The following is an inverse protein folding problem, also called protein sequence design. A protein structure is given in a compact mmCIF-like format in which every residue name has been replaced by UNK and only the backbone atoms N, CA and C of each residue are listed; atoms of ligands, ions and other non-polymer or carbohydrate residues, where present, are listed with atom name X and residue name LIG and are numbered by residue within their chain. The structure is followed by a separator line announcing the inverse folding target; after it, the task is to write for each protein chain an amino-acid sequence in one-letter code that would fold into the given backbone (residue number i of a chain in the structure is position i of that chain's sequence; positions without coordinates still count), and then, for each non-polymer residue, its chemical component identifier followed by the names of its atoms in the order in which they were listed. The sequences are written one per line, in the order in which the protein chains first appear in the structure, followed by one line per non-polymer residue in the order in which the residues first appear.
data_IF_946424699817
#
_entry.id   IF_946424699817
#
_cell.length_a   1.000
_cell.length_b   1.000
_cell.length_c   1.000
_cell.angle_alpha   90.00
_cell.angle_beta   90.00
_cell.angle_gamma   90.00
#
_symmetry.space_group_name_H-M   'P 1'
#
loop_
_entity.id
_entity.type
_entity.pdbx_description
1 polymer ?
#
# COMPACT_ATOMS: atom_id res chain seq x y z
N UNK A 1 3.12 10.86 -32.96
CA UNK A 1 2.44 9.97 -32.40
C UNK A 1 1.51 10.70 -30.98
N UNK A 2 0.56 10.72 -30.73
CA UNK A 2 0.05 10.67 -29.60
C UNK A 2 0.76 10.64 -28.15
N UNK A 3 1.44 11.22 -27.67
CA UNK A 3 1.99 10.87 -26.08
C UNK A 3 0.57 11.47 -25.54
N UNK A 4 -0.33 10.13 -25.36
CA UNK A 4 -1.52 10.10 -24.32
C UNK A 4 -0.72 9.94 -22.91
N UNK A 5 -0.85 11.11 -21.83
CA UNK A 5 -0.22 11.18 -21.04
C UNK A 5 -0.60 9.91 -20.18
N UNK A 6 0.80 9.09 -20.42
CA UNK A 6 0.90 7.66 -19.34
C UNK A 6 1.06 7.77 -18.63
N UNK A 7 0.49 6.84 -17.22
CA UNK A 7 0.37 6.89 -16.09
C UNK A 7 2.20 6.65 -15.54
N UNK A 8 2.18 7.40 -14.48
CA UNK A 8 3.65 7.63 -14.33
C UNK A 8 4.34 5.65 -13.67
N UNK A 9 5.36 6.15 -14.46
CA UNK A 9 6.08 4.72 -14.43
C UNK A 9 7.00 4.82 -12.81
N UNK A 10 7.74 3.97 -13.01
CA UNK A 10 8.50 3.55 -11.68
C UNK A 10 10.00 4.62 -12.60
N UNK A 11 10.19 4.28 -13.15
CA UNK A 11 11.55 5.65 -13.71
C UNK A 11 11.13 6.88 -13.93
N UNK A 12 10.14 7.30 -14.31
CA UNK A 12 9.98 8.83 -14.21
C UNK A 12 9.57 9.02 -12.49
N UNK A 13 9.04 8.14 -11.62
CA UNK A 13 9.13 8.24 -10.30
C UNK A 13 10.47 8.76 -9.79
N UNK A 14 11.63 7.89 -10.15
CA UNK A 14 12.57 7.79 -9.63
C UNK A 14 13.41 9.25 -9.85
N UNK A 15 13.35 9.80 -11.59
CA UNK A 15 13.08 10.45 -12.06
C UNK A 15 13.39 12.06 -11.04
N UNK A 16 11.48 12.31 -10.70
CA UNK A 16 11.32 13.10 -10.01
C UNK A 16 11.77 13.31 -8.56
N UNK A 17 11.95 12.19 -7.80
CA UNK A 17 12.77 12.16 -6.84
C UNK A 17 14.31 12.82 -6.59
N UNK A 18 15.02 12.21 -7.83
CA UNK A 18 16.45 13.16 -7.71
C UNK A 18 16.28 14.39 -8.48
N UNK A 19 15.49 14.81 -9.56
CA UNK A 19 15.10 16.25 -9.91
C UNK A 19 14.81 17.38 -8.44
N UNK A 20 14.62 16.53 -7.01
CA UNK A 20 14.20 17.28 -5.91
C UNK A 20 15.54 18.01 -5.50
N UNK A 21 16.79 16.91 -5.52
CA UNK A 21 18.05 17.70 -5.52
C UNK A 21 18.75 17.98 -6.43
N UNK A 22 18.12 18.10 -7.37
CA UNK A 22 18.92 19.00 -8.68
C UNK A 22 19.77 18.15 -9.45
N UNK A 23 19.83 16.31 -9.05
CA UNK A 23 20.47 15.49 -10.04
C UNK A 23 20.27 15.65 -11.32
N UNK A 24 20.84 14.75 -12.27
CA UNK A 24 20.26 14.42 -13.69
C UNK A 24 19.83 13.49 -13.98
N UNK A 25 18.37 13.68 -14.44
CA UNK A 25 17.57 12.33 -14.99
C UNK A 25 18.29 11.22 -15.65
N UNK A 26 18.03 9.98 -15.03
CA UNK A 26 18.32 8.65 -15.39
C UNK A 26 18.01 8.21 -16.55
N UNK A 27 18.24 7.57 -17.40
CA UNK A 27 17.47 6.77 -18.35
C UNK A 27 17.45 5.39 -18.00
N UNK A 28 18.16 4.78 -17.59
CA UNK A 28 17.56 3.34 -17.02
C UNK A 28 17.89 2.72 -15.27
N UNK A 29 16.62 1.87 -14.82
CA UNK A 29 17.05 1.30 -13.10
C UNK A 29 18.25 0.72 -13.32
N UNK A 30 18.82 0.50 -14.07
CA UNK A 30 20.31 -0.28 -13.92
C UNK A 30 21.09 0.07 -12.95
N UNK A 31 21.03 0.22 -11.42
CA UNK A 31 21.69 0.41 -9.95
C UNK A 31 23.25 0.21 -10.45
N UNK A 32 24.45 0.24 -11.03
CA UNK A 32 25.48 -0.16 -11.31
C UNK A 32 26.17 1.08 -11.26
N UNK A 33 25.11 2.22 -11.95
CA UNK A 33 26.08 3.64 -12.31
C UNK A 33 25.59 5.00 -11.45
N UNK A 34 25.05 4.77 -10.36
CA UNK A 34 24.55 6.55 -9.40
C UNK A 34 24.06 5.46 -8.60
N UNK A 35 25.00 6.26 -7.22
CA UNK A 35 24.82 5.66 -5.42
C UNK A 35 23.01 6.08 -5.52
N UNK A 36 22.92 7.69 -5.80
CA UNK A 36 21.87 8.07 -5.63
C UNK A 36 20.72 7.98 -6.48
N UNK A 37 20.81 7.26 -7.51
CA UNK A 37 19.36 6.77 -7.83
C UNK A 37 19.14 5.47 -7.36
N UNK A 38 19.74 4.51 -7.04
CA UNK A 38 19.83 2.97 -5.97
C UNK A 38 19.16 3.60 -4.66
N UNK A 39 19.49 4.90 -4.11
CA UNK A 39 18.97 5.02 -3.12
C UNK A 39 17.51 5.38 -2.85
N UNK A 40 17.07 6.23 -4.25
CA UNK A 40 15.61 6.98 -4.48
C UNK A 40 15.32 5.35 -4.58
N UNK A 41 14.92 4.73 -5.36
CA UNK A 41 14.20 3.20 -5.75
C UNK A 41 14.41 2.57 -4.59
N UNK A 42 15.30 2.55 -3.33
CA UNK A 42 15.25 1.78 -2.00
C UNK A 42 14.13 3.19 -1.44
N UNK A 43 13.81 3.84 -1.59
CA UNK A 43 13.13 4.94 -0.61
C UNK A 43 12.00 4.76 -0.99
N UNK A 44 11.49 4.77 -2.73
CA UNK A 44 10.53 4.61 -3.40
C UNK A 44 10.24 3.41 -2.90
N UNK A 45 10.39 1.95 -3.16
CA UNK A 45 10.23 0.69 -2.93
C UNK A 45 9.61 0.53 -1.41
N UNK A 46 9.87 1.14 -0.23
CA UNK A 46 9.85 1.16 0.96
C UNK A 46 8.49 2.49 1.33
N UNK A 47 8.79 3.28 0.48
CA UNK A 47 7.63 4.21 0.95
C UNK A 47 6.07 3.57 0.10
N UNK A 48 6.40 3.46 -0.89
CA UNK A 48 5.43 2.45 -1.31
C UNK A 48 4.74 0.93 -0.82
N UNK A 49 5.64 0.39 -0.20
CA UNK A 49 4.86 -0.52 0.39
C UNK A 49 4.62 0.17 2.22
N UNK A 50 5.05 0.99 2.93
CA UNK A 50 4.36 1.51 4.03
C UNK A 50 3.17 2.42 3.69
N UNK A 51 2.87 2.87 2.40
CA UNK A 51 1.37 3.26 1.77
C UNK A 51 0.66 2.25 1.52
N UNK A 52 1.00 1.40 1.03
CA UNK A 52 -0.03 0.01 0.74
C UNK A 52 -0.19 -0.85 1.93
N UNK A 53 0.43 -0.53 3.21
CA UNK A 53 0.62 -1.33 4.50
C UNK A 53 -0.60 -0.27 5.10
N UNK A 54 -1.18 0.75 5.25
CA UNK A 54 -2.52 1.42 5.28
C UNK A 54 -3.68 0.90 5.00
N UNK A 55 -3.90 0.41 3.51
CA UNK A 55 -5.33 -0.64 3.05
C UNK A 55 -5.93 0.86 2.54
N UNK A 56 -6.12 0.30 1.02
CA UNK A 56 -7.06 1.24 0.30
C UNK A 56 -8.02 0.12 -0.78
N UNK A 57 -8.99 0.61 -0.92
CA UNK A 57 -9.89 0.47 -2.27
C UNK A 57 -9.18 -0.95 -3.49
N UNK A 58 -8.04 -0.16 -3.89
CA UNK A 58 -7.17 -1.29 -4.66
C UNK A 58 -6.43 -2.39 -4.29
N UNK A 59 -6.82 -2.41 -2.62
CA UNK A 59 -5.28 -3.59 -2.37
C UNK A 59 -5.69 -4.13 -1.08
N UNK A 60 -7.07 -3.60 -0.96
CA UNK A 60 -7.92 -4.33 0.05
C UNK A 60 -8.44 -5.78 -0.27
N UNK A 61 -8.13 -6.91 -0.11
CA UNK A 61 -9.00 -8.40 -0.34
C UNK A 61 -9.98 -8.62 0.59
N UNK A 62 -11.59 -8.60 0.45
CA UNK A 62 -12.02 -8.50 1.66
C UNK A 62 -12.41 -10.10 1.47
N UNK A 63 -12.49 -10.96 2.53
CA UNK A 63 -13.73 -12.25 2.56
C UNK A 63 -12.89 -13.37 2.08
N UNK A 64 -11.35 -13.30 1.83
CA UNK A 64 -10.72 -14.19 0.81
C UNK A 64 -10.29 -15.26 2.01
N UNK A 65 -10.84 -16.72 1.89
CA UNK A 65 -10.84 -17.85 1.84
C UNK A 65 -9.69 -18.68 1.94
N UNK A 66 -8.68 -18.95 2.63
CA UNK A 66 -7.79 -19.67 3.06
C UNK A 66 -7.73 -20.94 3.12
N UNK A 67 -7.42 -21.86 2.19
CA UNK A 67 -7.98 -23.58 2.51
C UNK A 67 -6.64 -23.92 2.99
N UNK A 68 -6.60 -24.45 3.98
CA UNK A 68 -5.02 -25.39 4.59
C UNK A 68 -4.84 -26.31 3.42
N UNK A 69 -3.24 -26.90 3.33
CA UNK A 69 -3.04 -27.70 2.90
C UNK A 69 -2.96 -29.26 3.51
N UNK A 70 -2.53 -30.43 2.99
CA UNK A 70 -2.83 -31.76 3.32
C UNK A 70 -1.77 -31.71 4.94
N UNK A 71 -1.19 -30.70 4.88
CA UNK A 71 -0.11 -30.42 6.28
C UNK A 71 -1.33 -29.76 7.67
N UNK A 72 -2.47 -29.32 7.25
CA UNK A 72 -3.46 -28.53 7.92
C UNK A 72 -2.71 -27.04 8.06
N UNK A 73 -1.75 -26.50 7.29
CA UNK A 73 -1.31 -25.95 7.44
C UNK A 73 -1.66 -24.33 6.20
N UNK A 74 -1.63 -23.33 6.62
CA UNK A 74 -1.98 -22.14 5.31
C UNK A 74 -0.93 -21.47 4.97
N UNK A 75 -0.54 -21.54 4.01
CA UNK A 75 0.39 -20.92 3.28
C UNK A 75 -0.28 -19.17 2.93
N UNK A 76 0.45 -18.64 3.00
CA UNK A 76 0.18 -16.96 2.44
C UNK A 76 0.73 -16.75 1.53
N UNK A 77 0.45 -16.10 0.33
CA UNK A 77 0.97 -15.20 -0.63
C UNK A 77 2.18 -14.05 -0.28
N UNK A 78 3.58 -14.72 -0.85
CA UNK A 78 4.22 -13.68 -0.41
C UNK A 78 4.15 -12.23 -0.11
N UNK A 79 3.19 -11.54 -0.97
CA UNK A 79 2.63 -10.31 -1.29
C UNK A 79 1.71 -9.53 -0.31
N UNK A 80 1.59 -10.91 0.74
CA UNK A 80 0.55 -10.05 1.88
C UNK A 80 1.09 -9.20 2.90
N UNK A 81 0.68 -7.81 2.92
CA UNK A 81 1.67 -6.58 3.09
C UNK A 81 0.70 -6.84 4.88
N UNK A 82 -0.60 -7.21 5.51
CA UNK A 82 -1.55 -7.06 6.11
C UNK A 82 -2.55 -8.08 6.45
N UNK A 83 -2.49 -8.85 7.13
CA UNK A 83 -3.45 -9.50 7.54
C UNK A 83 -4.50 -9.53 9.02
N UNK A 84 -5.93 -9.73 8.80
CA UNK A 84 -6.63 -9.62 9.26
C UNK A 84 -7.88 -10.37 9.52
N UNK A 85 -8.29 -10.85 10.42
CA UNK A 85 -9.32 -11.79 10.66
C UNK A 85 -10.46 -11.85 9.95
N UNK A 86 -11.40 -12.29 9.64
CA UNK A 86 -12.56 -11.19 9.22
C UNK A 86 -13.69 -12.45 9.29
N UNK A 87 -14.81 -11.36 9.41
CA UNK A 87 -16.05 -13.17 9.29
C UNK A 87 -16.14 -13.70 10.50
N UNK A 88 -16.73 -15.13 11.05
CA UNK A 88 -17.17 -15.71 12.08
C UNK A 88 -16.15 -16.55 12.58
N UNK A 89 -15.25 -16.18 11.91
CA UNK A 89 -13.93 -16.80 12.80
C UNK A 89 -13.89 -16.34 14.00
N UNK A 90 -13.66 -16.94 15.03
CA UNK A 90 -13.38 -16.52 16.39
C UNK A 90 -12.02 -16.16 16.79
N UNK A 91 -10.94 -16.82 16.38
CA UNK A 91 -9.36 -17.08 15.92
C UNK A 91 -8.91 -16.03 15.67
N UNK A 92 -7.67 -15.50 16.62
CA UNK A 92 -7.04 -14.80 16.32
C UNK A 92 -5.96 -14.98 15.66
N UNK A 93 -5.53 -14.45 13.90
CA UNK A 93 -4.54 -15.19 13.42
C UNK A 93 -3.40 -14.14 13.31
N UNK A 94 -2.61 -14.91 13.03
CA UNK A 94 -1.62 -13.66 12.98
C UNK A 94 -0.46 -14.13 11.84
N UNK A 95 0.11 -13.55 10.79
CA UNK A 95 1.11 -13.93 9.95
C UNK A 95 2.50 -14.36 10.40
N UNK A 96 2.90 -15.43 10.22
CA UNK A 96 4.21 -15.49 11.10
C UNK A 96 5.59 -16.23 9.62
N UNK A 97 6.30 -15.37 8.63
CA UNK A 97 6.78 -15.48 7.98
C UNK A 97 5.58 -15.94 6.59
N UNK A 98 5.70 -17.02 5.47
CA UNK A 98 4.92 -17.26 4.81
C UNK A 98 3.54 -18.02 5.24
N UNK A 99 3.01 -18.11 6.63
CA UNK A 99 2.24 -19.27 7.43
C UNK A 99 1.17 -18.32 8.32
N UNK A 100 -0.18 -18.75 8.05
CA UNK A 100 -0.84 -18.07 9.28
C UNK A 100 -0.37 -18.93 10.24
N UNK A 101 -0.59 -18.32 11.71
CA UNK A 101 -0.32 -18.71 12.81
C UNK A 101 -1.89 -18.10 13.21
N UNK A 102 -2.77 -19.44 14.38
CA UNK A 102 -3.42 -18.62 15.50
C UNK A 102 -2.81 -18.81 16.68
N UNK A 103 -3.62 -17.72 16.93
CA UNK A 103 -2.89 -16.79 18.13
C UNK A 103 -3.69 -17.19 19.74
N UNK A 104 -5.03 -18.01 19.19
CA UNK A 104 -5.61 -18.62 20.32
C UNK A 104 -5.59 -19.29 20.43
N UNK A 105 -5.09 -20.35 19.95
CA UNK A 105 -4.86 -22.26 19.60
C UNK A 105 -3.81 -22.45 19.79
N UNK A 106 -2.69 -21.04 19.86
CA UNK A 106 -1.46 -21.33 19.52
C UNK A 106 -0.24 -22.50 18.55
N UNK A 107 -1.27 -22.90 17.66
CA UNK A 107 -1.05 -23.94 16.37
C UNK A 107 -1.02 -23.24 15.03
N UNK A 108 -0.65 -23.79 14.32
CA UNK A 108 -0.50 -23.60 12.54
C UNK A 108 -1.34 -24.56 12.35
N UNK A 109 -2.18 -25.47 12.63
CA UNK A 109 -3.00 -26.81 12.19
C UNK A 109 -4.43 -25.89 12.07
N UNK A 110 -5.09 -25.68 11.31
CA UNK A 110 -6.18 -25.39 10.25
C UNK A 110 -7.03 -26.59 10.51
N UNK A 111 -8.09 -26.64 10.88
CA UNK A 111 -8.80 -28.06 10.39
C UNK A 111 -10.35 -28.01 9.16
N UNK A 112 -10.14 -26.67 9.08
CA UNK A 112 -11.52 -25.57 8.26
C UNK A 112 -10.59 -24.84 7.25
N UNK A 113 -11.38 -24.29 6.68
CA UNK A 113 -10.87 -23.24 6.30
C UNK A 113 -10.87 -21.25 6.70
N UNK A 114 -10.29 -20.49 6.28
CA UNK A 114 -10.00 -19.48 7.47
C UNK A 114 -10.59 -18.24 6.34
N UNK A 115 -11.65 -17.37 6.57
CA UNK A 115 -11.79 -16.03 5.93
C UNK A 115 -10.88 -15.12 6.78
N UNK A 116 -10.09 -14.58 5.64
CA UNK A 116 -9.30 -13.19 5.99
C UNK A 116 -9.58 -12.17 5.43
N UNK A 117 -9.54 -10.98 6.08
CA UNK A 117 -9.16 -9.79 5.02
C UNK A 117 -7.77 -9.55 5.35
N UNK A 118 -6.92 -9.50 3.35
CA UNK A 118 -5.97 -9.68 3.70
C UNK A 118 -5.62 -7.76 2.63
N UNK A 119 -4.32 -7.16 2.93
CA UNK A 119 -3.57 -6.36 2.38
C UNK A 119 -2.86 -6.68 1.26
N UNK A 120 -2.65 -6.97 0.06
CA UNK A 120 -1.95 -7.11 -1.24
C UNK A 120 -0.51 -5.96 -1.16
N UNK A 121 0.64 -6.31 -1.68
CA UNK A 121 1.10 -5.49 -1.82
C UNK A 121 1.21 -5.65 -3.42
N UNK A 122 1.34 -4.38 -3.77
CA UNK A 122 0.79 -4.05 -5.67
C UNK A 122 2.13 -3.54 -6.02
N UNK A 123 2.79 -4.24 -7.49
CA UNK A 123 3.67 -3.33 -7.99
C UNK A 123 3.63 -1.90 -8.43
N UNK A 124 4.38 -1.34 -8.50
CA UNK A 124 4.13 0.54 -9.06
C UNK A 124 3.42 0.37 -9.93
N UNK A 125 3.41 -0.13 -10.89
CA UNK A 125 2.72 -0.57 -12.57
C UNK A 125 0.84 -0.74 -12.25
N UNK A 126 0.77 -1.37 -11.25
CA UNK A 126 -0.61 -2.15 -10.86
C UNK A 126 -1.42 -0.94 -10.22
N UNK A 127 -0.83 -0.06 -9.47
CA UNK A 127 -1.46 1.18 -8.91
C UNK A 127 -2.17 2.14 -9.38
N UNK A 128 -3.03 2.79 -8.99
CA UNK A 128 -3.73 3.82 -9.68
C UNK A 128 -2.74 4.69 -9.64
N UNK A 129 -3.08 6.10 -10.44
CA UNK A 129 -2.24 6.64 -10.42
C UNK A 129 -2.16 8.02 -9.06
N UNK A 130 -3.08 8.00 -9.01
CA UNK A 130 -3.13 9.00 -7.64
C UNK A 130 -2.23 8.59 -6.42
N UNK A 131 -2.34 6.86 -6.60
CA UNK A 131 -1.89 6.44 -5.60
C UNK A 131 0.15 6.38 -6.19
N UNK A 132 -0.14 6.28 -7.39
CA UNK A 132 1.30 6.63 -7.87
C UNK A 132 2.42 8.09 -7.35
N UNK A 133 1.51 9.40 -7.95
CA UNK A 133 1.96 10.61 -7.35
C UNK A 133 2.43 10.40 -6.50
N UNK A 134 0.93 10.12 -4.90
CA UNK A 134 1.31 9.88 -3.57
C UNK A 134 2.72 9.80 -3.14
N UNK A 135 2.61 8.25 -3.42
CA UNK A 135 3.82 7.28 -3.09
C UNK A 135 5.11 8.38 -3.47
N UNK A 136 5.47 8.91 -4.59
CA UNK A 136 6.30 9.53 -5.43
C UNK A 136 7.08 10.55 -4.70
N UNK A 137 5.47 11.87 -4.57
CA UNK A 137 5.95 12.86 -3.37
C UNK A 137 6.37 12.79 -2.33
N UNK A 138 5.76 11.51 -1.52
CA UNK A 138 6.01 11.36 -0.16
C UNK A 138 7.69 10.65 -0.12
N UNK A 139 7.78 10.00 -1.19
CA UNK A 139 9.38 9.67 -1.30
C UNK A 139 10.38 10.28 -1.61
N UNK A 140 9.98 11.40 -2.45
CA UNK A 140 10.90 12.45 -2.78
C UNK A 140 11.20 13.60 -1.37
N UNK A 141 10.28 13.70 -0.92
CA UNK A 141 10.15 14.33 0.14
C UNK A 141 11.26 13.51 1.69
N UNK A 142 11.01 12.12 1.81
CA UNK A 142 11.61 11.45 2.82
C UNK A 142 13.24 11.44 2.45
N UNK A 143 13.31 11.37 0.99
CA UNK A 143 14.86 11.64 0.40
C UNK A 143 15.34 12.79 0.72
N UNK A 144 14.81 13.60 0.56
CA UNK A 144 15.27 15.38 1.10
C UNK A 144 15.74 15.36 2.36
N UNK A 145 14.54 15.14 3.44
CA UNK A 145 14.63 14.70 4.43
C UNK A 145 15.69 14.31 5.21
N UNK A 146 16.30 12.78 4.70
CA UNK A 146 17.01 12.02 5.07
C UNK A 146 18.78 12.55 5.08
N UNK A 147 18.71 13.42 3.26
CA UNK A 147 20.16 13.65 3.18
C UNK A 147 20.05 15.25 3.26
N UNK A 148 19.10 16.10 2.91
CA UNK A 148 19.68 17.77 3.27
C UNK A 148 19.10 18.28 4.20
N UNK A 149 18.09 18.00 5.04
CA UNK A 149 17.46 18.62 6.16
C UNK A 149 17.40 19.90 6.09
N UNK A 150 16.86 20.60 5.06
CA UNK A 150 16.35 21.83 5.03
C UNK A 150 15.12 22.09 5.28
N UNK A 151 14.92 22.98 6.02
CA UNK A 151 13.18 23.32 7.04
C UNK A 151 12.25 23.68 5.67
N UNK A 152 13.52 24.92 4.92
CA UNK A 152 12.28 25.61 3.61
C UNK A 152 11.74 24.98 2.74
N UNK A 153 12.79 23.89 2.60
CA UNK A 153 12.43 22.86 1.71
C UNK A 153 11.45 21.78 1.96
N UNK A 154 11.48 21.01 3.02
CA UNK A 154 10.51 20.69 3.79
C UNK A 154 8.90 21.19 3.58
N UNK A 155 8.61 22.58 4.44
CA UNK A 155 7.58 22.97 4.39
C UNK A 155 6.71 22.78 3.41
N UNK A 156 7.60 22.82 1.97
CA UNK A 156 6.64 23.22 0.65
C UNK A 156 6.58 21.51 0.33
N UNK A 157 7.18 20.77 -0.06
CA UNK A 157 7.23 19.28 0.15
C UNK A 157 5.68 19.04 0.81
N UNK A 158 5.94 18.95 1.85
CA UNK A 158 4.65 18.40 3.17
C UNK A 158 3.38 19.42 2.86
N UNK A 159 3.07 19.87 2.12
CA UNK A 159 2.65 20.38 1.41
C UNK A 159 1.55 19.88 0.10
N UNK A 160 2.67 19.74 -0.70
CA UNK A 160 2.43 19.18 -1.78
C UNK A 160 1.88 17.29 -1.65
N UNK A 161 2.67 16.79 -0.25
CA UNK A 161 2.20 15.81 0.30
C UNK A 161 0.71 15.41 0.80
N UNK A 162 -0.09 16.43 1.46
CA UNK A 162 -0.79 16.92 1.80
C UNK A 162 -1.80 16.79 0.43
N UNK A 163 -1.87 17.84 -0.41
CA UNK A 163 -2.50 17.68 -1.62
C UNK A 163 -2.44 16.43 -2.05
N UNK A 164 -1.46 15.52 -2.71
CA UNK A 164 -1.97 14.06 -2.78
C UNK A 164 -2.18 13.72 -2.10
N UNK A 165 -2.18 13.78 -0.76
CA UNK A 165 -3.18 12.56 0.11
C UNK A 165 -4.62 13.17 0.00
N UNK A 166 -4.86 13.91 -0.43
CA UNK A 166 -6.20 14.98 -0.26
C UNK A 166 -7.00 14.10 -1.35
N UNK A 167 -5.92 14.35 -2.81
CA UNK A 167 -6.45 13.59 -3.86
C UNK A 167 -6.75 12.10 -3.80
N UNK A 168 -6.11 11.55 -3.47
CA UNK A 168 -6.02 9.87 -2.82
C UNK A 168 -7.20 9.54 -2.26
N UNK A 169 -6.92 10.22 -0.85
CA UNK A 169 -8.34 10.18 -0.30
C UNK A 169 -9.91 10.37 -0.82
N UNK A 170 -9.64 11.09 -1.65
CA UNK A 170 -11.36 11.85 -1.94
C UNK A 170 -11.58 10.56 -3.16
N UNK A 171 -10.62 10.09 -3.96
CA UNK A 171 -10.79 8.65 -4.45
C UNK A 171 -11.37 6.89 -4.21
N UNK A 172 -10.36 7.09 -2.93
CA UNK A 172 -11.16 6.08 -1.92
C UNK A 172 -12.28 6.27 -1.31
N UNK A 173 -12.66 7.46 -1.20
CA UNK A 173 -14.04 8.01 -0.73
C UNK A 173 -14.92 7.55 -1.77
N UNK A 174 -14.63 8.44 -2.87
CA UNK A 174 -15.71 7.99 -4.26
C UNK A 174 -15.77 6.41 -4.16
N UNK A 175 -14.90 5.63 -3.97
CA UNK A 175 -15.10 4.45 -4.65
C UNK A 175 -15.86 3.46 -3.49
N UNK A 176 -16.22 3.74 -1.95
CA UNK A 176 -16.31 3.12 -0.88
C UNK A 176 -18.04 3.61 -0.96
N UNK A 177 -18.21 4.97 -1.77
CA UNK A 177 -19.68 5.41 -1.54
C UNK A 177 -20.33 5.56 -0.30
N UNK A 178 -19.99 5.39 0.34
CA UNK A 178 -20.09 5.34 2.06
C UNK A 178 -21.49 6.38 2.36
N UNK A 179 -22.73 6.10 2.12
CA UNK A 179 -23.94 6.78 2.16
C UNK A 179 -24.12 6.44 4.33
N UNK A 180 -23.73 7.44 4.58
CA UNK A 180 -24.09 7.44 5.74
C UNK A 180 -26.22 6.99 6.18
N UNK A 181 -26.98 7.21 5.43
CA UNK A 181 -27.68 6.94 6.13
C UNK A 181 -28.25 5.37 5.94
N UNK A 182 -27.68 4.83 4.81
CA UNK A 182 -27.88 3.06 5.08
C UNK A 182 -26.58 2.32 5.44
N UNK A 183 -25.74 3.08 5.50
CA UNK A 183 -24.50 1.84 6.20
C UNK A 183 -23.49 1.95 7.35
N UNK A 184 -24.16 3.22 7.60
CA UNK A 184 -24.36 3.29 9.38
C UNK A 184 -24.40 2.35 10.21
N UNK A 185 -23.79 1.63 11.00
CA UNK A 185 -24.00 0.47 12.31
C UNK A 185 -25.52 0.87 12.93
N UNK A 186 -25.49 2.12 13.58
CA UNK A 186 -26.69 2.19 14.22
C UNK A 186 -28.19 2.48 13.27
N UNK A 187 -28.17 2.98 11.85
CA UNK A 187 -29.25 3.28 11.07
C UNK A 187 -29.75 1.33 11.10
N UNK A 188 -28.59 0.27 10.42
CA UNK A 188 -28.80 -0.76 10.13
C UNK A 188 -29.87 -1.34 11.24
N UNK A 189 -29.32 -1.41 12.44
CA UNK A 189 -30.41 -1.70 13.97
C UNK A 189 -31.16 -1.30 14.17
N UNK A 190 -31.50 -0.07 13.56
CA UNK A 190 -33.45 0.40 13.79
C UNK A 190 -33.96 -0.64 12.10
N UNK A 191 -33.52 -0.90 11.68
CA UNK A 191 -34.08 -1.62 10.04
C UNK A 191 -34.62 -3.28 10.42
N UNK A 192 -34.58 -3.49 11.31
CA UNK A 192 -34.60 -5.10 11.74
C UNK A 192 -36.42 -4.86 11.39
N UNK A 193 -37.53 -5.88 10.71
CA UNK A 193 -38.49 -6.06 11.48
C UNK A 193 -39.23 -6.13 12.56
#
# INVERSE_FOLDING_TARGET
MALGLAPLTELDAVNEILGTIAESPINSLDAEVVIDASLAMQILKTTSAEVQTSGWWFNRLEGYELVPDVRKEIQLPPNVLKLKASGETTSKVAQRGLRLYDLTNKTYEFETSVTVDLIQGLDFEEMPSSARVYITIRAARKYQDRYFGDDSTHSYTKQDELEALASLKNEDLEFDDPNMLEDSQFVTGLRKP
#
